data_IF_532265012576
#
_entry.id   IF_532265012576
#
_cell.length_a   1.000
_cell.length_b   1.000
_cell.length_c   1.000
_cell.angle_alpha   90.00
_cell.angle_beta   90.00
_cell.angle_gamma   90.00
#
_symmetry.space_group_name_H-M   'P 1'
#
loop_
_entity.id
_entity.type
_entity.pdbx_description
1 polymer ?
#
# COMPACT_ATOMS: atom_id res chain seq x y z
N UNK A 1 12.50 13.52 4.32
CA UNK A 1 12.91 13.29 3.14
C UNK A 1 13.23 14.11 2.44
N UNK A 2 14.85 13.89 1.83
CA UNK A 2 15.13 15.11 0.99
C UNK A 2 14.60 14.18 -0.46
N UNK A 3 14.19 15.62 -1.24
CA UNK A 3 13.62 15.78 -2.39
C UNK A 3 14.57 16.29 -3.65
N UNK A 4 14.50 15.13 -4.75
CA UNK A 4 15.32 15.27 -5.90
C UNK A 4 14.49 16.11 -6.83
N UNK A 5 15.09 17.17 -7.89
CA UNK A 5 14.44 17.73 -8.74
C UNK A 5 14.65 16.29 -10.05
N UNK A 6 13.20 16.54 -10.90
CA UNK A 6 13.27 15.76 -11.78
C UNK A 6 12.50 16.14 -13.06
N UNK A 7 12.67 15.93 -14.09
CA UNK A 7 11.84 16.75 -15.23
C UNK A 7 11.60 15.35 -16.23
N UNK A 8 10.05 15.58 -16.37
CA UNK A 8 9.40 14.43 -17.42
C UNK A 8 8.26 15.28 -18.36
N UNK A 9 8.11 14.24 -19.14
CA UNK A 9 7.22 15.15 -20.39
C UNK A 9 5.60 14.95 -19.87
N UNK A 10 4.38 15.59 -19.59
CA UNK A 10 3.21 15.60 -19.39
C UNK A 10 2.41 15.91 -20.14
N UNK A 11 1.11 15.14 -20.37
CA UNK A 11 -0.23 15.68 -21.15
C UNK A 11 0.09 17.76 -20.50
N UNK A 12 -0.68 19.01 -21.60
CA UNK A 12 -0.66 20.27 -21.33
C UNK A 12 -2.01 20.33 -20.83
N UNK A 13 -2.99 19.48 -20.97
CA UNK A 13 -4.19 19.24 -20.22
C UNK A 13 -4.03 18.95 -18.65
N UNK A 14 -3.33 17.75 -18.66
CA UNK A 14 -3.08 17.03 -17.14
C UNK A 14 -2.26 18.59 -16.12
N UNK A 15 -1.19 19.57 -17.02
CA UNK A 15 -1.01 20.39 -16.53
C UNK A 15 -1.74 21.40 -16.12
N UNK A 16 -2.26 21.81 -17.17
CA UNK A 16 -3.61 22.81 -16.54
C UNK A 16 -4.49 22.50 -15.60
N UNK A 17 -5.02 20.86 -15.51
CA UNK A 17 -5.63 20.65 -14.54
C UNK A 17 -5.29 20.87 -12.92
N UNK A 18 -4.02 20.21 -12.92
CA UNK A 18 -3.18 20.40 -11.97
C UNK A 18 -2.93 21.62 -11.54
N UNK A 19 -2.38 22.54 -12.22
CA UNK A 19 -2.55 24.09 -12.16
C UNK A 19 -3.97 24.68 -11.26
N UNK A 20 -5.14 24.20 -11.42
CA UNK A 20 -6.21 24.74 -11.18
C UNK A 20 -6.57 24.18 -9.64
N UNK A 21 -5.83 22.87 -9.63
CA UNK A 21 -5.99 22.21 -8.05
C UNK A 21 -5.52 22.95 -7.23
N UNK A 22 -3.90 23.17 -7.31
CA UNK A 22 -2.77 23.59 -6.67
C UNK A 22 -3.10 24.78 -6.36
N UNK A 23 -3.99 25.65 -7.08
CA UNK A 23 -4.57 26.94 -6.56
C UNK A 23 -5.60 27.16 -5.89
N UNK A 24 -6.70 26.00 -6.48
CA UNK A 24 -7.89 26.27 -5.15
C UNK A 24 -7.55 25.28 -3.80
N UNK A 25 -6.11 24.78 -3.87
CA UNK A 25 -6.08 23.97 -2.19
C UNK A 25 -4.84 24.68 -1.71
N UNK A 26 -4.51 25.82 -1.87
CA UNK A 26 -2.99 26.73 -1.84
C UNK A 26 -2.25 25.65 -1.72
N UNK A 27 -1.70 24.61 -2.32
CA UNK A 27 -0.81 24.10 -2.80
C UNK A 27 0.29 24.35 -3.62
N UNK A 28 1.53 23.68 -4.15
CA UNK A 28 2.33 23.76 -5.27
C UNK A 28 1.92 22.34 -6.24
N UNK A 29 2.17 22.55 -6.94
CA UNK A 29 2.09 21.40 -8.33
C UNK A 29 2.64 20.40 -7.66
N UNK A 30 3.84 20.21 -7.14
CA UNK A 30 4.64 19.31 -6.85
C UNK A 30 3.83 18.07 -5.69
N UNK A 31 3.53 19.13 -4.75
CA UNK A 31 2.86 18.48 -4.08
C UNK A 31 1.53 17.52 -4.36
N UNK A 32 1.10 18.20 -5.38
CA UNK A 32 0.05 17.10 -5.98
C UNK A 32 0.35 16.19 -7.12
N UNK A 33 1.18 16.29 -7.65
CA UNK A 33 2.33 15.55 -8.44
C UNK A 33 3.08 14.38 -7.34
N UNK A 34 3.40 14.50 -6.35
CA UNK A 34 3.79 13.40 -5.26
C UNK A 34 3.00 12.81 -4.38
N UNK A 35 1.85 13.52 -3.92
CA UNK A 35 0.42 12.76 -3.54
C UNK A 35 -0.22 11.62 -4.75
N UNK A 36 -0.47 12.34 -5.82
CA UNK A 36 -0.72 10.87 -6.95
C UNK A 36 -0.31 10.08 -7.01
N UNK A 37 0.85 10.12 -7.29
CA UNK A 37 2.47 9.02 -7.52
C UNK A 37 2.39 8.51 -6.23
N UNK A 38 2.57 8.33 -4.74
CA UNK A 38 2.33 7.71 -3.55
C UNK A 38 0.70 6.92 -3.85
N UNK A 39 -0.11 7.98 -4.15
CA UNK A 39 -0.96 6.60 -4.09
C UNK A 39 -1.32 5.81 -5.32
N UNK A 40 -0.66 5.88 -6.22
CA UNK A 40 -0.93 5.12 -7.54
C UNK A 40 0.47 3.88 -6.92
N UNK A 41 1.27 4.56 -6.56
CA UNK A 41 2.22 3.10 -6.35
C UNK A 41 1.77 2.52 -4.76
N UNK A 42 0.62 3.01 -4.58
CA UNK A 42 0.30 2.06 -2.59
C UNK A 42 1.19 2.56 -1.55
N UNK A 43 2.07 3.54 -2.25
CA UNK A 43 2.83 3.99 -0.76
C UNK A 43 2.25 4.17 0.47
N UNK A 44 1.38 5.46 0.23
CA UNK A 44 0.36 5.92 1.39
C UNK A 44 -0.32 4.56 2.17
N UNK A 45 -1.25 3.97 1.41
CA UNK A 45 -1.76 2.90 1.89
C UNK A 45 -0.55 1.76 2.79
N UNK A 46 0.43 1.56 2.48
CA UNK A 46 1.62 0.49 3.14
C UNK A 46 1.91 1.57 4.78
N UNK A 47 2.34 2.79 3.90
CA UNK A 47 2.52 3.70 5.31
C UNK A 47 1.97 4.10 6.18
N UNK A 48 0.24 3.81 6.13
CA UNK A 48 -1.08 4.17 7.18
C UNK A 48 -1.04 2.97 7.80
N UNK A 49 -0.89 1.31 7.03
CA UNK A 49 -0.71 0.43 7.63
C UNK A 49 0.33 0.21 8.78
N UNK A 50 1.83 0.49 8.55
CA UNK A 50 2.75 0.42 8.98
C UNK A 50 2.75 1.85 9.97
N UNK A 51 1.99 2.61 10.19
CA UNK A 51 2.03 3.74 10.95
C UNK A 51 0.87 2.86 12.05
N UNK A 52 0.33 2.11 11.96
CA UNK A 52 -0.83 1.43 12.96
C UNK A 52 -0.47 0.31 13.69
N UNK A 53 0.93 -0.30 13.09
CA UNK A 53 1.56 -1.77 13.54
C UNK A 53 2.43 -0.83 14.69
N UNK A 54 2.67 -0.96 15.99
CA UNK A 54 3.49 -0.81 17.08
C UNK A 54 5.00 -2.22 16.67
N UNK A 55 4.74 -2.97 15.85
CA UNK A 55 5.60 -4.06 15.60
C UNK A 55 7.19 -3.67 14.83
N UNK A 56 7.73 -4.27 15.37
CA UNK A 56 9.33 -4.41 14.87
C UNK A 56 9.34 -5.25 13.65
N UNK A 57 10.36 -4.92 12.85
CA UNK A 57 10.24 -5.59 11.62
C UNK A 57 10.54 -7.14 11.91
N UNK A 58 10.73 -7.32 12.85
CA UNK A 58 11.35 -9.01 13.27
C UNK A 58 10.13 -9.31 13.55
N UNK A 59 9.19 -8.90 14.27
CA UNK A 59 7.85 -9.12 14.63
C UNK A 59 6.74 -9.26 13.93
N UNK A 60 6.88 -7.96 12.43
CA UNK A 60 5.88 -8.21 11.24
C UNK A 60 6.40 -9.34 10.55
N UNK A 61 7.39 -9.85 10.48
CA UNK A 61 7.88 -10.71 9.87
C UNK A 61 7.27 -12.12 10.38
N UNK A 62 7.66 -12.76 11.50
CA UNK A 62 7.48 -13.48 12.36
C UNK A 62 5.86 -13.64 12.38
N UNK A 63 5.06 -12.65 12.14
CA UNK A 63 3.79 -12.81 12.25
C UNK A 63 3.10 -13.20 10.95
N UNK A 64 3.79 -12.64 9.96
CA UNK A 64 3.18 -13.20 8.34
C UNK A 64 3.71 -14.59 8.07
N UNK A 65 4.88 -14.89 8.30
CA UNK A 65 5.24 -16.50 8.76
C UNK A 65 4.66 -17.15 9.37
N UNK A 66 4.09 -16.52 10.35
CA UNK A 66 3.24 -17.46 11.51
C UNK A 66 1.57 -18.08 10.55
N UNK A 67 1.35 -16.76 10.22
CA UNK A 67 -0.12 -16.79 9.06
C UNK A 67 -0.14 -17.67 8.04
N UNK A 68 0.88 -17.67 7.50
CA UNK A 68 0.78 -18.57 6.13
C UNK A 68 1.06 -20.30 6.77
N UNK A 69 1.69 -20.23 7.76
CA UNK A 69 1.57 -21.50 8.08
C UNK A 69 0.08 -22.00 9.02
N UNK A 70 -0.30 -21.21 9.60
CA UNK A 70 -1.98 -21.22 9.92
C UNK A 70 -2.64 -21.93 8.73
N UNK A 71 -2.78 -20.80 7.38
CA UNK A 71 -3.61 -21.16 6.73
C UNK A 71 -3.19 -22.90 5.83
N UNK A 72 -1.85 -23.04 5.89
CA UNK A 72 -1.51 -24.15 5.36
C UNK A 72 -1.82 -25.52 5.97
N UNK A 73 -1.80 -25.41 7.24
CA UNK A 73 -1.94 -26.12 8.21
C UNK A 73 -3.40 -26.45 8.05
N UNK A 74 -4.38 -25.44 8.01
CA UNK A 74 -6.13 -25.39 7.86
C UNK A 74 -6.15 -26.12 6.37
N UNK A 75 -5.78 -26.01 5.48
CA UNK A 75 -6.04 -26.04 4.06
C UNK A 75 -4.91 -28.01 4.13
N UNK A 76 -4.04 -28.37 4.52
CA UNK A 76 -3.92 -29.85 5.15
C UNK A 76 -4.75 -30.79 5.70
N UNK A 77 -5.84 -29.85 7.00
CA UNK A 77 -6.49 -30.47 7.70
C UNK A 77 -7.91 -30.54 7.52
N UNK A 78 -7.94 -29.92 5.95
CA UNK A 78 -9.50 -30.41 5.85
C UNK A 78 -9.80 -31.82 5.03
N UNK A 79 -8.70 -32.24 4.37
CA UNK A 79 -9.32 -33.38 3.76
C UNK A 79 -9.85 -34.50 4.68
N UNK A 80 -9.11 -34.11 6.21
CA UNK A 80 -9.14 -35.56 7.31
C UNK A 80 -10.99 -34.99 7.91
N UNK A 81 -10.77 -33.99 8.05
CA UNK A 81 -12.35 -33.98 8.29
C UNK A 81 -13.72 -33.81 7.63
N UNK A 82 -13.60 -33.68 6.06
CA UNK A 82 -14.47 -34.10 4.92
C UNK A 82 -14.77 -35.61 4.89
N UNK A 83 -14.06 -36.55 5.79
CA UNK A 83 -14.02 -37.70 6.02
C UNK A 83 -14.58 -38.20 7.12
N UNK A 84 -14.94 -37.20 8.01
CA UNK A 84 -15.37 -37.41 9.51
C UNK A 84 -17.25 -36.96 9.30
N UNK A 85 -17.33 -36.34 8.29
CA UNK A 85 -18.98 -35.75 8.58
C UNK A 85 -19.31 -36.83 7.53
N UNK A 86 -18.53 -37.82 6.69
CA UNK A 86 -19.46 -38.60 6.01
C UNK A 86 -19.68 -40.13 6.45
N UNK A 87 -18.94 -40.10 7.65
CA UNK A 87 -19.55 -40.79 8.18
C UNK A 87 -21.03 -41.28 9.34
#
# INVERSE_FOLDING_TARGET
>A
MARRKTTVYLDEELLRATKVVAARTDRREYEIFEEALRDYLGITSIEAIRRRSDLTEDEAMELAVAEVHAVRSERTNRPFLDLLESA
#
